data_IF_317454147407
#
_entry.id   IF_317454147407
#
_cell.length_a   1.000
_cell.length_b   1.000
_cell.length_c   1.000
_cell.angle_alpha   90.00
_cell.angle_beta   90.00
_cell.angle_gamma   90.00
#
_symmetry.space_group_name_H-M   'P 1'
#
loop_
_entity.id
_entity.type
_entity.pdbx_description
1 polymer ?
#
# COMPACT_ATOMS: atom_id res chain seq x y z
N UNK A 1 -41.57 -3.84 27.58
CA UNK A 1 -39.97 -3.99 28.01
C UNK A 1 -39.36 -3.24 27.43
N UNK A 2 -37.81 -2.41 27.80
CA UNK A 2 -37.55 -1.45 27.61
C UNK A 2 -36.09 -0.98 27.17
N UNK A 3 -35.79 -0.08 26.78
CA UNK A 3 -34.52 -0.03 26.40
C UNK A 3 -33.44 -0.45 26.91
N UNK A 4 -33.36 -0.84 27.97
CA UNK A 4 -32.42 -1.31 29.12
C UNK A 4 -32.62 -2.67 29.26
N UNK A 5 -33.48 -3.55 28.88
CA UNK A 5 -33.67 -4.93 28.72
C UNK A 5 -32.94 -5.39 27.32
N UNK A 6 -33.35 -4.79 26.13
CA UNK A 6 -32.90 -5.02 25.01
C UNK A 6 -31.54 -4.98 24.82
N UNK A 7 -30.49 -4.26 25.66
CA UNK A 7 -29.54 -4.32 25.54
C UNK A 7 -28.67 -5.15 26.54
N UNK A 8 -29.38 -5.61 27.75
CA UNK A 8 -29.25 -6.13 28.59
C UNK A 8 -29.01 -7.94 27.89
N UNK A 9 -30.07 -8.23 27.13
CA UNK A 9 -30.29 -8.96 26.38
C UNK A 9 -29.23 -9.54 25.37
N UNK A 10 -28.59 -8.35 24.73
CA UNK A 10 -27.67 -8.61 24.03
C UNK A 10 -26.05 -8.91 24.29
N UNK A 11 -26.24 -8.37 25.97
CA UNK A 11 -24.83 -8.79 27.01
C UNK A 11 -24.98 -9.65 27.30
N UNK A 12 -25.93 -10.29 27.31
CA UNK A 12 -26.18 -11.99 28.00
C UNK A 12 -25.74 -12.68 26.95
N UNK A 13 -25.72 -12.77 25.46
CA UNK A 13 -25.57 -13.50 24.27
C UNK A 13 -27.28 -13.96 24.18
N UNK A 14 -27.93 -13.42 24.35
CA UNK A 14 -29.90 -14.43 24.42
C UNK A 14 -30.18 -14.19 23.51
N UNK A 15 -29.95 -14.73 21.76
CA UNK A 15 -30.39 -14.48 20.61
C UNK A 15 -31.61 -14.73 20.58
N UNK A 16 -32.29 -15.85 21.05
CA UNK A 16 -34.06 -16.14 21.26
C UNK A 16 -34.93 -14.58 21.48
N UNK A 17 -34.51 -14.13 22.82
CA UNK A 17 -34.91 -12.74 22.75
C UNK A 17 -34.98 -11.55 21.88
N UNK A 18 -33.24 -11.37 21.35
CA UNK A 18 -33.45 -10.72 20.29
C UNK A 18 -33.80 -10.70 19.40
N UNK A 19 -34.24 -12.01 18.79
CA UNK A 19 -34.99 -12.33 17.92
C UNK A 19 -36.97 -11.99 17.73
N UNK A 20 -37.24 -11.65 19.19
CA UNK A 20 -38.36 -11.67 19.90
C UNK A 20 -39.15 -10.22 19.69
N UNK A 21 -37.67 -9.38 20.16
CA UNK A 21 -38.08 -8.20 20.42
C UNK A 21 -37.19 -7.17 19.34
N UNK A 22 -36.34 -7.49 18.37
CA UNK A 22 -35.35 -6.57 17.64
C UNK A 22 -36.73 -5.76 17.18
N UNK A 23 -37.96 -5.99 15.95
CA UNK A 23 -38.49 -4.84 15.63
C UNK A 23 -38.68 -3.40 16.39
N UNK A 24 -38.76 -3.50 17.76
CA UNK A 24 -39.13 -2.53 18.89
C UNK A 24 -37.98 -1.99 18.69
N UNK A 25 -36.38 -2.25 18.72
CA UNK A 25 -35.81 -1.59 19.27
C UNK A 25 -34.08 -1.59 18.42
N UNK A 26 -34.42 -1.77 17.18
CA UNK A 26 -33.13 -2.07 16.12
C UNK A 26 -33.01 -0.51 16.07
N UNK A 27 -31.79 -0.37 15.74
CA UNK A 27 -31.22 1.27 15.46
C UNK A 27 -31.29 2.12 16.60
N UNK A 28 -31.75 1.73 18.21
CA UNK A 28 -31.26 2.67 19.17
C UNK A 28 -30.18 2.27 19.58
N UNK A 29 -29.60 3.31 20.59
CA UNK A 29 -28.20 3.75 20.62
C UNK A 29 -28.09 3.21 22.44
N UNK A 30 -27.21 2.75 23.18
CA UNK A 30 -27.43 3.30 24.65
C UNK A 30 -26.78 4.70 24.82
N UNK A 31 -26.65 4.36 25.72
CA UNK A 31 -25.83 5.63 26.60
C UNK A 31 -24.53 6.27 26.51
N UNK A 32 -23.73 5.31 26.10
CA UNK A 32 -22.40 5.27 25.21
C UNK A 32 -22.34 5.51 23.48
N UNK A 33 -23.97 5.66 22.85
CA UNK A 33 -23.82 5.85 21.74
C UNK A 33 -23.65 4.92 20.71
N UNK A 34 -23.63 3.59 21.37
CA UNK A 34 -23.72 2.31 20.61
C UNK A 34 -24.84 1.34 20.32
N UNK A 35 -25.15 0.83 19.04
CA UNK A 35 -26.55 -0.27 19.10
C UNK A 35 -26.18 -1.41 19.38
N UNK A 36 -26.91 -1.73 19.05
CA UNK A 36 -26.75 -3.76 19.93
C UNK A 36 -25.62 -4.37 19.20
N UNK A 37 -26.00 -3.95 17.49
CA UNK A 37 -24.65 -4.72 16.78
C UNK A 37 -23.67 -4.22 17.02
N UNK A 38 -22.94 -3.13 17.67
CA UNK A 38 -21.24 -2.86 17.88
C UNK A 38 -21.36 -2.89 19.35
N UNK A 39 -22.60 -3.56 20.19
CA UNK A 39 -22.06 -4.08 21.50
C UNK A 39 -21.98 -5.76 21.51
N UNK A 40 -22.63 -6.35 20.31
CA UNK A 40 -22.67 -7.71 20.45
C UNK A 40 -21.14 -8.27 19.54
N UNK A 41 -21.12 -7.12 18.98
CA UNK A 41 -19.09 -7.33 17.83
C UNK A 41 -17.95 -6.95 18.79
N UNK A 42 -18.45 -6.60 19.72
CA UNK A 42 -17.39 -6.10 21.15
C UNK A 42 -17.30 -7.14 21.92
N UNK A 43 -18.38 -8.09 22.33
CA UNK A 43 -18.23 -9.36 23.22
C UNK A 43 -18.31 -10.49 22.32
N UNK A 44 -18.12 -10.69 21.28
CA UNK A 44 -18.08 -12.22 20.02
C UNK A 44 -19.08 -12.47 20.06
N UNK A 45 -20.40 -12.17 20.07
CA UNK A 45 -21.29 -12.49 20.11
C UNK A 45 -22.05 -12.82 18.48
N UNK A 46 -21.23 -13.91 17.91
CA UNK A 46 -21.13 -13.96 16.33
C UNK A 46 -22.90 -14.26 15.93
N UNK A 47 -23.60 -14.96 16.50
CA UNK A 47 -24.53 -15.33 16.65
C UNK A 47 -26.20 -13.95 16.27
N UNK A 48 -25.59 -13.19 16.98
CA UNK A 48 -26.49 -11.95 17.15
C UNK A 48 -25.66 -11.05 16.34
N UNK A 49 -24.22 -11.34 15.92
CA UNK A 49 -23.85 -10.39 14.88
C UNK A 49 -25.01 -10.35 13.38
N UNK A 50 -24.34 -12.07 13.24
CA UNK A 50 -24.69 -12.43 11.69
C UNK A 50 -26.47 -11.94 11.87
N UNK A 51 -27.49 -11.88 12.71
CA UNK A 51 -28.58 -11.64 13.02
C UNK A 51 -29.27 -10.33 12.46
N UNK A 52 -28.67 -9.36 13.40
CA UNK A 52 -28.36 -8.13 13.66
C UNK A 52 -27.53 -7.59 12.38
N UNK A 53 -26.42 -7.91 11.55
CA UNK A 53 -25.71 -7.71 10.24
C UNK A 53 -26.58 -6.76 9.45
N UNK A 54 -27.50 -7.02 8.75
CA UNK A 54 -28.24 -6.35 8.01
C UNK A 54 -29.17 -5.25 8.44
N UNK A 55 -29.57 -5.23 9.99
CA UNK A 55 -30.67 -4.25 10.03
C UNK A 55 -30.11 -3.29 10.72
N UNK A 56 -28.53 -3.54 11.26
CA UNK A 56 -28.06 -2.45 11.90
C UNK A 56 -26.75 -2.06 11.67
N UNK A 57 -26.20 -2.56 9.87
CA UNK A 57 -24.65 -1.91 9.25
C UNK A 57 -24.78 -0.64 9.17
N UNK A 58 -23.82 -0.18 9.18
CA UNK A 58 -23.18 1.27 9.15
C UNK A 58 -23.41 2.28 9.16
N UNK A 59 -24.40 1.84 11.08
CA UNK A 59 -24.42 2.87 12.19
C UNK A 59 -23.62 2.94 12.48
N UNK A 60 -23.02 4.66 12.99
CA UNK A 60 -21.86 4.42 13.84
C UNK A 60 -21.67 5.60 15.16
N UNK A 61 -21.55 4.84 16.04
CA UNK A 61 -21.02 5.89 17.32
C UNK A 61 -20.42 7.51 16.97
N UNK A 62 -21.22 8.83 17.55
CA UNK A 62 -20.31 10.10 17.48
C UNK A 62 -19.15 10.06 17.16
N UNK A 63 -18.15 9.15 16.97
CA UNK A 63 -16.51 8.98 16.81
C UNK A 63 -16.78 8.27 15.40
N UNK A 64 -17.74 8.08 15.06
CA UNK A 64 -17.86 7.18 13.34
C UNK A 64 -17.34 5.81 13.54
N UNK A 65 -17.16 4.90 14.83
CA UNK A 65 -16.62 4.02 15.12
C UNK A 65 -17.94 3.25 14.69
N UNK A 66 -17.61 2.13 14.03
CA UNK A 66 -18.79 0.72 13.42
C UNK A 66 -18.33 -0.48 13.98
N UNK A 67 -19.50 -1.84 13.86
CA UNK A 67 -19.26 -2.67 14.60
C UNK A 67 -18.61 -3.84 14.26
N UNK A 68 -17.87 -3.54 12.42
CA UNK A 68 -16.47 -3.87 12.14
C UNK A 68 -15.17 -3.55 12.71
N UNK A 69 -15.01 -2.13 12.88
CA UNK A 69 -13.92 -1.36 13.56
C UNK A 69 -13.74 -1.93 14.70
N UNK A 70 -15.10 -2.61 15.74
CA UNK A 70 -14.67 -2.79 16.87
C UNK A 70 -14.15 -4.58 16.93
N UNK A 71 -14.80 -5.03 16.36
CA UNK A 71 -14.44 -6.62 15.96
C UNK A 71 -13.15 -6.75 15.14
N UNK A 72 -12.56 -5.94 14.14
CA UNK A 72 -11.09 -5.91 13.94
C UNK A 72 -10.18 -5.64 15.15
N UNK A 73 -10.36 -4.37 15.99
CA UNK A 73 -9.52 -4.18 17.17
C UNK A 73 -9.73 -5.02 18.09
N UNK A 74 -10.67 -5.84 18.28
CA UNK A 74 -10.68 -6.74 19.63
C UNK A 74 -10.66 -8.41 18.87
N UNK A 75 -10.27 -8.41 17.71
CA UNK A 75 -9.79 -9.76 16.88
C UNK A 75 -10.72 -10.59 17.02
N UNK A 76 -12.09 -10.35 16.77
CA UNK A 76 -13.19 -11.00 16.85
C UNK A 76 -13.54 -11.51 15.13
N UNK A 77 -12.62 -12.31 14.34
CA UNK A 77 -12.38 -12.59 13.07
C UNK A 77 -14.20 -13.16 12.29
N UNK A 78 -14.40 -14.15 13.11
CA UNK A 78 -15.45 -14.22 12.24
C UNK A 78 -16.58 -13.73 12.16
N UNK A 79 -16.73 -12.20 13.44
CA UNK A 79 -17.59 -11.19 13.05
C UNK A 79 -17.08 -10.57 11.84
N UNK A 80 -15.97 -9.96 12.25
CA UNK A 80 -15.22 -9.26 10.89
C UNK A 80 -15.42 -9.86 9.32
N UNK A 81 -15.62 -11.34 9.35
CA UNK A 81 -16.09 -11.90 8.11
C UNK A 81 -17.60 -11.51 7.96
N UNK A 82 -18.52 -11.93 8.81
CA UNK A 82 -19.94 -11.47 8.58
C UNK A 82 -20.13 -9.70 8.16
N UNK A 83 -19.15 -8.90 8.85
CA UNK A 83 -19.58 -7.63 8.74
C UNK A 83 -18.31 -6.93 7.71
N UNK A 84 -17.58 -7.37 6.96
CA UNK A 84 -16.87 -6.98 6.27
C UNK A 84 -17.86 -6.59 5.02
N UNK A 85 -18.62 -7.66 4.49
CA UNK A 85 -19.32 -7.15 3.39
C UNK A 85 -20.03 -5.56 3.14
N UNK A 86 -20.49 -5.38 4.66
CA UNK A 86 -21.67 -4.79 5.00
C UNK A 86 -20.89 -3.18 5.18
N UNK A 87 -19.51 -3.11 6.33
CA UNK A 87 -19.56 -2.00 6.79
C UNK A 87 -18.05 -1.64 6.17
N UNK A 88 -17.16 -2.04 4.99
CA UNK A 88 -16.24 -2.03 5.12
C UNK A 88 -16.07 -0.46 4.47
N UNK A 89 -14.78 0.25 4.19
CA UNK A 89 -14.17 1.32 3.56
C UNK A 89 -15.31 2.98 4.83
N UNK A 90 -15.79 2.53 5.85
CA UNK A 90 -16.27 3.61 6.55
C UNK A 90 -15.01 3.34 7.43
N UNK A 91 -15.31 5.12 8.42
CA UNK A 91 -14.08 5.52 8.62
C UNK A 91 -14.37 6.33 9.85
N UNK A 92 -13.36 6.25 10.97
CA UNK A 92 -13.66 6.86 12.20
C UNK A 92 -13.55 8.19 12.16
N UNK A 93 -13.75 8.76 12.84
CA UNK A 93 -13.58 10.65 13.37
C UNK A 93 -12.20 10.83 13.11
N UNK A 94 -11.04 9.67 13.36
CA UNK A 94 -9.62 9.59 13.25
C UNK A 94 -9.25 8.91 11.53
N UNK A 95 -10.28 8.80 11.03
CA UNK A 95 -10.08 8.48 9.45
C UNK A 95 -9.72 6.96 9.51
N UNK A 96 -9.20 5.95 10.18
CA UNK A 96 -9.20 4.73 10.64
C UNK A 96 -10.29 3.49 10.15
N UNK A 97 -10.18 3.15 9.11
CA UNK A 97 -10.86 2.06 8.76
C UNK A 97 -10.42 1.05 9.61
N UNK A 98 -11.28 -0.19 9.12
CA UNK A 98 -11.42 -1.36 9.99
C UNK A 98 -10.09 -2.24 9.73
N UNK A 99 -9.21 -1.78 8.82
CA UNK A 99 -7.96 -2.95 8.20
C UNK A 99 -7.05 -1.92 9.20
N UNK A 100 -6.84 -1.06 9.30
CA UNK A 100 -5.31 0.15 9.98
C UNK A 100 -5.98 -0.69 11.46
N UNK A 101 -7.14 -0.68 11.72
CA UNK A 101 -7.44 -1.45 13.74
C UNK A 101 -6.97 -2.53 13.95
N UNK A 102 -7.29 -3.78 12.80
CA UNK A 102 -6.52 -5.04 12.36
C UNK A 102 -4.81 -4.64 12.45
N UNK A 103 -4.35 -3.85 11.72
CA UNK A 103 -2.61 -4.05 11.08
C UNK A 103 -2.33 -3.32 12.69
N UNK A 104 -3.01 -2.10 13.65
CA UNK A 104 -2.25 -1.80 15.07
C UNK A 104 -2.74 -2.85 16.06
N UNK A 105 -3.65 -4.01 15.63
CA UNK A 105 -3.26 -4.92 16.54
C UNK A 105 -3.02 -6.10 16.51
N UNK A 106 -2.11 -6.00 14.99
CA UNK A 106 -1.30 -7.39 14.46
C UNK A 106 -2.22 -8.50 14.38
N UNK A 107 -3.26 -8.36 14.26
CA UNK A 107 -4.55 -9.14 13.89
C UNK A 107 -4.09 -9.57 11.98
N UNK A 108 -3.95 -10.77 11.67
CA UNK A 108 -3.29 -11.32 10.50
C UNK A 108 -4.44 -11.63 10.10
N UNK A 109 -5.33 -12.65 10.71
CA UNK A 109 -6.40 -13.01 10.30
C UNK A 109 -7.92 -11.87 10.13
N UNK A 110 -7.73 -11.04 10.20
CA UNK A 110 -8.44 -9.88 10.10
C UNK A 110 -8.12 -9.19 8.94
N UNK A 111 -6.68 -9.30 8.65
CA UNK A 111 -6.61 -8.25 7.59
C UNK A 111 -6.67 -9.06 6.58
N UNK A 112 -6.42 -10.23 6.78
CA UNK A 112 -6.43 -11.38 4.87
C UNK A 112 -8.08 -10.99 5.08
N UNK A 113 -9.31 -11.30 5.77
CA UNK A 113 -10.38 -10.82 5.32
C UNK A 113 -10.98 -9.49 4.86
N UNK A 114 -10.26 -8.69 5.41
CA UNK A 114 -9.99 -7.24 5.09
C UNK A 114 -9.41 -6.72 3.68
N UNK A 115 -8.98 -7.24 3.19
CA UNK A 115 -7.56 -6.98 2.17
C UNK A 115 -8.69 -7.07 1.07
N UNK A 116 -9.20 -7.73 0.97
CA UNK A 116 -9.89 -7.85 -0.68
C UNK A 116 -11.52 -6.53 -0.35
N UNK A 117 -11.95 -6.32 0.79
CA UNK A 117 -12.29 -5.28 1.00
C UNK A 117 -12.17 -3.75 0.90
N UNK A 118 -10.94 -3.31 1.47
CA UNK A 118 -10.68 -2.21 1.89
C UNK A 118 -8.86 -2.23 1.36
N UNK A 119 -8.53 -2.65 -0.30
CA UNK A 119 -7.03 -2.73 -0.36
C UNK A 119 -6.91 -1.15 -1.02
N UNK A 120 -7.96 -0.41 -0.87
CA UNK A 120 -7.75 1.34 -1.59
C UNK A 120 -7.11 1.87 0.08
N UNK A 121 -7.13 1.48 0.28
CA UNK A 121 -6.07 1.70 2.36
C UNK A 121 -5.06 0.79 2.56
N UNK A 122 -4.32 -0.02 1.69
CA UNK A 122 -3.58 -0.52 1.49
C UNK A 122 -1.91 0.55 1.57
N UNK A 123 -1.89 1.73 1.21
CA UNK A 123 -0.76 2.27 1.34
C UNK A 123 -0.76 2.86 3.09
N UNK A 124 -2.17 3.58 3.16
CA UNK A 124 -2.03 3.99 4.52
C UNK A 124 -1.46 2.93 5.80
N UNK A 125 -2.00 1.98 5.61
CA UNK A 125 -2.25 0.59 6.27
C UNK A 125 -0.34 0.20 6.37
N UNK A 126 0.71 0.03 5.21
CA UNK A 126 1.63 0.03 5.10
C UNK A 126 2.49 1.23 5.92
N UNK A 127 2.13 2.42 5.81
CA UNK A 127 2.83 3.87 6.68
C UNK A 127 2.40 3.57 8.16
N UNK A 128 1.36 3.20 8.51
CA UNK A 128 0.65 2.39 9.87
C UNK A 128 1.84 1.84 10.32
N UNK A 129 1.93 0.52 9.59
CA UNK A 129 2.89 -0.58 9.90
C UNK A 129 4.29 -0.02 9.82
N UNK A 130 4.90 0.72 8.89
CA UNK A 130 6.12 0.95 9.53
C UNK A 130 6.74 1.71 10.54
N UNK A 131 5.10 2.44 10.29
CA UNK A 131 5.57 3.87 11.85
C UNK A 131 5.57 2.95 13.17
N UNK A 132 4.65 1.95 13.13
CA UNK A 132 4.78 0.96 14.49
C UNK A 132 5.59 -0.33 14.91
N UNK A 133 6.74 -0.70 13.27
CA UNK A 133 7.43 -1.37 13.43
C UNK A 133 7.13 -3.02 12.98
N UNK A 134 5.59 -2.80 12.65
CA UNK A 134 5.15 -3.99 12.43
C UNK A 134 5.79 -4.79 11.16
N UNK A 135 6.80 -5.46 11.12
CA UNK A 135 7.46 -6.14 9.82
C UNK A 135 6.20 -7.24 9.67
N UNK A 136 5.43 -7.90 10.08
CA UNK A 136 5.10 -8.73 9.83
C UNK A 136 3.78 -8.73 8.90
N UNK A 137 3.01 -7.38 9.74
CA UNK A 137 1.95 -6.97 8.87
C UNK A 137 2.55 -6.06 7.41
N UNK A 138 3.42 -5.79 7.40
CA UNK A 138 3.82 -5.27 6.20
C UNK A 138 4.25 -6.13 5.15
N UNK A 139 5.00 -7.52 5.77
CA UNK A 139 5.38 -8.78 4.68
C UNK A 139 3.92 -9.29 3.98
N UNK A 140 2.81 -8.84 5.02
CA UNK A 140 1.50 -9.43 4.97
C UNK A 140 0.80 -8.92 3.56
N UNK A 141 1.29 -7.43 3.60
CA UNK A 141 0.26 -6.72 3.03
C UNK A 141 0.94 -6.82 1.28
N UNK A 142 2.25 -6.35 1.69
CA UNK A 142 3.27 -6.76 0.26
C UNK A 142 3.11 -7.92 -0.45
N UNK A 143 2.90 -8.93 0.37
CA UNK A 143 2.38 -10.27 -0.36
C UNK A 143 1.59 -10.42 -0.65
N UNK A 144 0.17 -9.74 -0.45
CA UNK A 144 -1.13 -9.46 -0.55
C UNK A 144 -1.50 -9.01 -2.02
N UNK A 145 -0.69 -8.13 -1.91
CA UNK A 145 -0.76 -7.13 -3.51
C UNK A 145 0.16 -8.17 -4.26
N UNK A 146 0.97 -8.26 -4.25
CA UNK A 146 2.03 -9.05 -5.20
C UNK A 146 0.65 -10.24 -5.72
N UNK A 147 0.23 -11.20 -4.30
CA UNK A 147 -0.53 -12.53 -5.18
C UNK A 147 -1.44 -12.04 -5.93
N UNK A 148 -1.99 -10.47 -5.53
CA UNK A 148 -3.42 -10.23 -6.30
C UNK A 148 -2.88 -9.55 -7.87
N UNK A 149 -1.41 -9.22 -8.02
CA UNK A 149 -1.15 -9.11 -9.62
C UNK A 149 -1.09 -10.76 -10.51
N UNK A 150 -0.93 -11.67 -9.52
CA UNK A 150 -0.86 -13.50 -9.86
C UNK A 150 -1.93 -13.68 -10.63
N UNK A 151 -3.05 -13.68 -9.52
CA UNK A 151 -4.47 -14.05 -10.69
C UNK A 151 -4.88 -13.26 -11.15
N UNK A 152 -4.77 -12.15 -11.57
CA UNK A 152 -5.31 -11.63 -12.71
C UNK A 152 -4.28 -12.10 -13.95
N UNK A 153 -3.22 -12.86 -13.53
CA UNK A 153 -2.41 -13.31 -15.10
C UNK A 153 -2.66 -15.28 -14.89
N UNK A 154 -3.44 -15.35 -14.31
CA UNK A 154 -3.84 -16.76 -14.23
C UNK A 154 -5.42 -17.32 -15.23
N UNK A 155 -6.26 -16.31 -15.68
CA UNK A 155 -7.27 -16.24 -16.51
C UNK A 155 -6.16 -15.99 -17.93
N UNK A 156 -5.85 -15.87 -17.90
CA UNK A 156 -4.40 -15.57 -19.33
C UNK A 156 -3.19 -16.15 -19.97
N UNK A 157 -3.26 -17.16 -18.68
CA UNK A 157 -2.03 -17.99 -18.49
C UNK A 157 -2.48 -19.45 -20.15
N UNK A 158 -3.23 -19.37 -20.36
CA UNK A 158 -3.66 -20.07 -22.11
C UNK A 158 -2.95 -19.93 -23.16
N UNK A 159 -2.03 -18.24 -23.91
CA UNK A 159 -1.85 -17.85 -24.67
C UNK A 159 -0.40 -17.34 -25.23
N UNK A 160 0.43 -17.79 -23.91
CA UNK A 160 1.97 -17.18 -24.18
C UNK A 160 2.85 -18.17 -23.69
N UNK A 161 3.00 -18.97 -24.36
CA UNK A 161 4.74 -19.71 -23.95
C UNK A 161 5.41 -18.40 -24.10
N UNK A 162 6.76 -19.22 -23.09
CA UNK A 162 7.66 -17.90 -23.16
C UNK A 162 8.69 -18.58 -24.25
N UNK A 163 8.94 -17.72 -24.98
CA UNK A 163 10.15 -17.46 -26.20
C UNK A 163 11.62 -16.94 -25.07
N UNK A 164 12.07 -18.03 -24.49
CA UNK A 164 13.87 -17.74 -24.18
C UNK A 164 14.65 -16.76 -25.08
N UNK A 165 15.22 -16.19 -24.91
CA UNK A 165 16.18 -15.33 -25.51
C UNK A 165 17.62 -15.92 -24.90
N UNK A 166 18.10 -17.39 -25.57
CA UNK A 166 19.29 -17.81 -25.29
C UNK A 166 20.36 -16.81 -25.68
N UNK A 167 21.01 -16.24 -24.75
CA UNK A 167 22.08 -15.98 -24.68
C UNK A 167 22.99 -15.88 -23.25
N UNK A 168 23.08 -17.08 -22.05
CA UNK A 168 23.58 -17.28 -21.56
C UNK A 168 24.62 -18.38 -21.49
N UNK A 169 25.37 -18.28 -22.56
CA UNK A 169 26.77 -19.20 -22.43
C UNK A 169 27.87 -18.04 -22.56
N UNK A 170 28.50 -17.92 -21.76
CA UNK A 170 29.78 -18.17 -20.80
C UNK A 170 29.91 -17.70 -19.94
N UNK A 171 29.37 -18.47 -18.69
CA UNK A 171 30.78 -18.51 -17.45
C UNK A 171 29.92 -19.95 -16.97
N UNK A 172 31.04 -21.21 -17.40
CA UNK A 172 30.90 -22.41 -16.89
C UNK A 172 32.57 -22.80 -16.75
N UNK A 173 33.13 -22.28 -15.55
CA UNK A 173 34.41 -23.49 -15.31
C UNK A 173 35.15 -24.04 -16.69
N UNK A 174 36.49 -23.02 -17.06
CA UNK A 174 38.04 -24.42 -16.89
C UNK A 174 39.01 -23.60 -15.88
N UNK A 175 38.60 -23.58 -14.51
CA UNK A 175 39.77 -23.86 -13.64
C UNK A 175 40.21 -25.51 -13.72
N UNK A 176 40.52 -26.01 -14.51
CA UNK A 176 41.20 -27.42 -13.95
C UNK A 176 42.80 -27.18 -13.98
N UNK A 177 42.85 -27.33 -12.53
CA UNK A 177 44.24 -27.31 -11.39
C UNK A 177 44.32 -28.86 -11.93
N UNK A 178 44.75 -29.36 -12.53
CA UNK A 178 45.41 -30.85 -12.33
C UNK A 178 46.78 -30.89 -11.80
N UNK A 179 46.56 -31.34 -10.51
CA UNK A 179 47.97 -31.09 -9.61
C UNK A 179 47.80 -32.69 -8.98
N UNK A 180 48.71 -33.35 -9.46
CA UNK A 180 48.96 -34.74 -8.98
C UNK A 180 50.06 -35.75 -10.06
N UNK A 181 51.16 -35.76 -9.39
CA UNK A 181 52.51 -36.81 -9.79
C UNK A 181 53.57 -36.31 -11.18
N UNK A 182 54.42 -35.99 -10.57
CA UNK A 182 55.45 -37.27 -11.71
C UNK A 182 56.59 -37.14 -10.61
N UNK A 183 57.02 -38.35 -10.61
CA UNK A 183 58.27 -39.09 -10.22
C UNK A 183 58.91 -39.74 -10.80
N UNK A 184 59.89 -39.79 -11.50
CA UNK A 184 60.38 -40.73 -12.60
C UNK A 184 61.82 -40.32 -13.50
N UNK A 185 62.39 -40.91 -13.50
CA UNK A 185 64.08 -40.70 -13.72
C UNK A 185 64.01 -40.33 -15.85
N UNK A 186 65.56 -39.88 -16.13
CA UNK A 186 66.40 -40.51 -17.34
C UNK A 186 65.91 -40.01 -18.58
N UNK A 187 67.15 -39.42 -19.09
CA UNK A 187 67.59 -39.43 -20.65
C UNK A 187 67.75 -37.80 -20.88
N UNK A 188 69.09 -38.35 -21.29
CA UNK A 188 70.08 -37.16 -21.38
C UNK A 188 70.02 -36.91 -22.88
N UNK A 189 70.00 -35.98 -23.78
CA UNK A 189 70.40 -34.95 -25.04
C UNK A 189 70.13 -33.73 -24.73
N UNK A 190 71.38 -32.68 -25.46
CA UNK A 190 71.08 -31.29 -25.30
C UNK A 190 70.73 -30.69 -26.20
N UNK A 191 70.33 -29.34 -25.41
CA UNK A 191 70.10 -27.80 -26.26
C UNK A 191 69.88 -26.95 -24.99
N UNK A 192 71.15 -26.09 -25.69
CA UNK A 192 71.44 -25.36 -24.61
C UNK A 192 70.62 -24.41 -24.97
N UNK A 193 68.91 -23.75 -24.21
CA UNK A 193 68.30 -22.79 -24.20
C UNK A 193 68.40 -22.30 -22.85
N UNK A 194 68.95 -20.96 -22.96
CA UNK A 194 69.08 -19.58 -22.12
C UNK A 194 68.00 -19.77 -21.13
N UNK A 195 68.97 -20.61 -19.99
CA UNK A 195 67.91 -20.25 -18.68
C UNK A 195 67.30 -18.94 -17.91
N UNK A 196 68.33 -18.13 -18.15
CA UNK A 196 67.94 -16.16 -18.50
C UNK A 196 67.20 -16.09 -19.02
N UNK A 197 66.94 -16.67 -20.51
CA UNK A 197 65.89 -16.00 -21.36
C UNK A 197 64.45 -16.23 -21.14
N UNK A 198 64.58 -17.34 -20.33
CA UNK A 198 62.74 -17.75 -20.62
C UNK A 198 62.69 -17.49 -19.07
N UNK A 199 63.26 -16.90 -17.92
CA UNK A 199 62.61 -16.43 -16.74
C UNK A 199 62.51 -15.17 -16.96
N UNK A 200 63.23 -14.43 -17.77
CA UNK A 200 62.81 -13.18 -18.49
C UNK A 200 61.51 -13.26 -19.04
N UNK A 201 60.95 -14.15 -19.86
CA UNK A 201 60.07 -13.97 -20.62
C UNK A 201 58.86 -14.53 -19.66
N UNK A 202 58.87 -15.28 -18.49
CA UNK A 202 57.74 -15.26 -17.85
C UNK A 202 57.40 -14.30 -17.04
N UNK A 203 58.68 -13.50 -16.42
CA UNK A 203 58.62 -12.40 -15.14
C UNK A 203 57.40 -11.40 -16.57
N UNK A 204 58.34 -11.23 -17.60
CA UNK A 204 57.47 -10.26 -18.93
C UNK A 204 55.84 -10.62 -18.85
N UNK A 205 55.91 -11.95 -19.45
CA UNK A 205 54.10 -12.63 -19.38
C UNK A 205 53.65 -12.26 -18.07
N UNK A 206 54.15 -12.28 -16.57
CA UNK A 206 53.32 -12.08 -15.65
C UNK A 206 52.84 -10.45 -15.48
N UNK A 207 54.71 -9.55 -15.65
CA UNK A 207 54.09 -7.86 -15.60
C UNK A 207 52.55 -7.75 -16.36
N UNK A 208 53.06 -8.38 -17.77
CA UNK A 208 52.03 -7.73 -18.72
C UNK A 208 50.35 -8.30 -18.36
N UNK A 209 50.25 -9.34 -17.67
CA UNK A 209 48.72 -9.84 -17.01
C UNK A 209 48.73 -9.00 -16.54
N UNK A 210 49.56 -8.53 -15.11
CA UNK A 210 49.03 -7.90 -13.63
C UNK A 210 49.08 -6.60 -14.29
N UNK A 211 49.44 -5.89 -15.53
CA UNK A 211 49.38 -4.32 -16.24
C UNK A 211 47.70 -4.42 -16.30
N UNK A 212 47.61 -5.80 -17.07
CA UNK A 212 46.16 -5.67 -17.85
C UNK A 212 44.76 -5.39 -16.67
N UNK A 213 45.21 -6.58 -15.56
CA UNK A 213 44.45 -6.85 -14.84
C UNK A 213 44.70 -5.03 -13.87
N UNK A 214 45.42 -4.84 -13.52
CA UNK A 214 44.98 -3.27 -12.92
C UNK A 214 44.28 -2.40 -13.74
N UNK A 215 44.54 -2.22 -15.02
CA UNK A 215 43.66 -1.62 -15.90
C UNK A 215 42.17 -1.89 -15.88
N UNK A 216 41.68 -3.18 -15.90
CA UNK A 216 40.39 -3.63 -15.66
C UNK A 216 40.00 -3.16 -14.19
N UNK A 217 40.66 -3.53 -13.11
CA UNK A 217 40.23 -3.14 -11.82
C UNK A 217 39.87 -1.49 -11.99
N UNK A 218 40.57 -0.86 -12.80
CA UNK A 218 40.63 1.16 -12.56
C UNK A 218 39.80 0.99 -13.19
N UNK A 219 39.06 0.13 -14.63
CA UNK A 219 37.69 0.12 -15.41
C UNK A 219 36.20 0.36 -14.59
N UNK A 220 36.69 -0.92 -13.63
CA UNK A 220 35.56 -0.97 -12.84
C UNK A 220 35.37 0.25 -11.83
N UNK A 221 36.14 0.59 -11.04
CA UNK A 221 36.09 1.87 -10.12
C UNK A 221 35.73 3.08 -10.92
N UNK A 222 36.05 3.33 -12.12
CA UNK A 222 35.19 4.35 -12.81
C UNK A 222 34.07 4.11 -13.16
N UNK A 223 33.42 2.98 -13.67
CA UNK A 223 31.96 2.55 -13.37
C UNK A 223 31.17 2.59 -12.25
N UNK A 224 31.72 2.42 -10.85
CA UNK A 224 31.25 2.46 -9.86
C UNK A 224 31.01 3.74 -9.06
N UNK A 225 32.09 4.70 -10.14
CA UNK A 225 32.07 5.95 -9.21
C UNK A 225 30.89 6.86 -10.00
N UNK A 226 31.20 6.57 -11.15
CA UNK A 226 30.11 6.80 -12.04
C UNK A 226 28.18 6.61 -11.56
N UNK A 227 28.38 5.12 -11.62
CA UNK A 227 26.97 4.32 -10.67
C UNK A 227 26.54 5.04 -9.53
N UNK A 228 27.61 5.12 -8.62
CA UNK A 228 27.21 6.12 -7.19
C UNK A 228 26.90 7.26 -7.56
N UNK A 229 27.87 8.30 -8.72
CA UNK A 229 26.59 9.75 -8.95
C UNK A 229 25.18 9.20 -9.08
N UNK A 230 25.43 8.49 -10.10
CA UNK A 230 24.33 8.69 -10.55
C UNK A 230 23.02 8.10 -9.56
N UNK A 231 23.19 7.29 -8.48
CA UNK A 231 22.24 6.96 -7.58
C UNK A 231 21.80 7.62 -6.51
N UNK A 232 23.50 9.09 -6.33
CA UNK A 232 22.98 10.17 -5.54
C UNK A 232 22.38 11.28 -6.13
N UNK A 233 22.19 11.27 -7.95
CA UNK A 233 21.23 12.10 -8.40
C UNK A 233 19.78 11.56 -8.35
N UNK A 234 19.92 10.20 -8.30
CA UNK A 234 18.33 9.65 -8.06
C UNK A 234 17.79 9.79 -6.70
N UNK A 235 18.65 9.77 -5.55
CA UNK A 235 18.17 10.23 -4.37
C UNK A 235 17.73 11.39 -4.42
N UNK A 236 18.65 12.36 -5.09
CA UNK A 236 17.36 13.88 -4.49
C UNK A 236 16.60 14.17 -5.25
N UNK A 237 16.05 13.42 -6.52
CA UNK A 237 15.31 13.18 -7.23
C UNK A 237 13.83 12.88 -6.77
N UNK A 238 13.95 11.61 -6.17
CA UNK A 238 13.07 11.31 -4.81
C UNK A 238 12.93 11.92 -3.76
N UNK A 239 14.15 13.07 -3.20
CA UNK A 239 13.54 13.84 -2.32
C UNK A 239 13.24 14.74 -2.47
N UNK A 240 13.32 15.56 -3.73
CA UNK A 240 12.33 16.80 -4.31
C UNK A 240 10.87 16.18 -4.49
N UNK A 241 10.45 14.71 -5.07
CA UNK A 241 9.30 14.47 -5.63
C UNK A 241 8.42 14.35 -3.84
N UNK A 242 8.97 13.83 -3.18
CA UNK A 242 8.67 13.89 -1.82
C UNK A 242 8.20 14.94 -0.91
N UNK A 243 8.76 15.83 -1.41
CA UNK A 243 8.80 17.56 -0.68
C UNK A 243 7.51 18.09 -1.67
N UNK A 244 7.19 17.84 -2.72
CA UNK A 244 6.31 18.27 -4.12
C UNK A 244 5.13 17.29 -3.30
N UNK A 245 4.93 16.09 -3.01
CA UNK A 245 3.64 15.13 -2.47
C UNK A 245 3.72 15.82 -1.18
N UNK A 246 3.83 16.38 -0.41
CA UNK A 246 3.96 17.08 1.21
C UNK A 246 3.73 18.26 1.02
N UNK A 247 3.75 18.57 -0.13
CA UNK A 247 3.20 20.20 -0.19
C UNK A 247 2.01 19.79 -0.63
N UNK A 248 1.58 19.53 -1.60
CA UNK A 248 0.46 19.08 -1.91
C UNK A 248 -0.59 18.64 -1.20
N UNK A 249 0.22 17.99 -0.42
CA UNK A 249 -0.90 17.42 0.88
C UNK A 249 -1.67 18.38 1.44
N UNK A 250 -0.44 19.50 2.58
CA UNK A 250 -0.77 20.03 3.35
C UNK A 250 -1.81 21.26 2.38
N UNK A 251 -1.49 21.74 0.85
CA UNK A 251 -2.82 22.54 0.40
C UNK A 251 -3.79 21.99 -0.12
N UNK A 252 -4.22 20.46 -0.44
CA UNK A 252 -5.09 19.79 -0.07
C UNK A 252 -6.22 19.92 0.84
N UNK A 253 -5.14 19.87 2.10
CA UNK A 253 -5.95 19.91 3.61
C UNK A 253 -6.26 21.29 3.82
N UNK A 254 -5.86 22.71 3.09
CA UNK A 254 -5.99 23.75 3.57
C UNK A 254 -7.23 24.08 2.75
N UNK A 255 -7.21 23.26 1.42
CA UNK A 255 -8.44 23.69 0.28
C UNK A 255 -9.97 22.87 1.04
N UNK A 256 -9.59 21.86 1.46
CA UNK A 256 -10.58 21.35 2.30
C UNK A 256 -11.42 22.15 3.48
N UNK A 257 -10.62 22.83 4.60
CA UNK A 257 -10.71 23.57 5.14
C UNK A 257 -11.63 25.01 4.71
N UNK A 258 -11.28 25.76 4.00
CA UNK A 258 -11.86 26.55 3.21
C UNK A 258 -12.88 26.26 2.67
N UNK A 259 -13.53 24.93 1.88
CA UNK A 259 -14.56 24.05 1.50
C UNK A 259 -15.51 24.20 2.60
N UNK A 260 -15.30 23.84 3.81
CA UNK A 260 -16.00 23.81 5.29
C UNK A 260 -16.28 24.99 5.64
N UNK A 261 -15.54 25.81 5.44
CA UNK A 261 -16.14 27.45 5.79
C UNK A 261 -17.32 28.03 5.22
N UNK A 262 -17.16 27.75 4.00
CA UNK A 262 -17.61 27.87 2.27
C UNK A 262 -19.41 27.38 2.99
N UNK A 263 -19.08 26.01 3.15
CA UNK A 263 -20.43 25.03 3.81
C UNK A 263 -21.14 25.84 4.23
N UNK A 264 -20.32 26.14 5.91
CA UNK A 264 -20.96 26.67 6.95
C UNK A 264 -21.43 27.74 6.62
N UNK A 265 -21.03 29.24 5.91
CA UNK A 265 -21.19 30.16 5.22
C UNK A 265 -22.60 30.27 4.48
N UNK A 266 -22.71 29.16 3.61
CA UNK A 266 -24.17 28.86 3.02
C UNK A 266 -25.19 28.21 3.93
N UNK A 267 -24.91 27.66 4.84
CA UNK A 267 -25.89 26.96 6.16
C UNK A 267 -26.37 28.86 6.60
N UNK A 268 -25.60 29.41 6.89
CA UNK A 268 -25.69 30.69 7.65
C UNK A 268 -26.80 32.02 6.95
N UNK A 269 -26.27 31.66 5.62
CA UNK A 269 -27.41 32.49 4.75
C UNK A 269 -29.17 31.86 4.66
N UNK A 270 -29.49 32.17 5.92
CA UNK A 270 -31.23 32.08 6.47
C UNK A 270 -32.09 32.06 4.74
N UNK A 271 -33.46 31.54 5.04
CA UNK A 271 -34.39 31.50 4.03
C UNK A 271 -35.04 32.21 3.08
N UNK A 272 -34.35 33.84 3.12
CA UNK A 272 -35.07 34.85 2.31
C UNK A 272 -34.34 34.77 1.19
N UNK A 273 -34.58 34.27 0.17
CA UNK A 273 -34.08 33.59 -1.45
C UNK A 273 -34.14 35.25 -1.83
N UNK A 274 -35.10 36.15 -1.80
CA UNK A 274 -35.70 37.06 -2.63
C UNK A 274 -34.90 38.92 -2.54
N UNK A 275 -33.81 38.35 -1.30
CA UNK A 275 -33.22 40.04 -0.70
C UNK A 275 -32.09 40.16 -1.68
N UNK A 276 -31.87 41.13 -2.07
CA UNK A 276 -30.79 41.88 -3.25
C UNK A 276 -29.10 41.06 -2.67
N UNK A 277 -29.12 41.69 -1.10
CA UNK A 277 -28.35 41.18 -0.41
C UNK A 277 -27.45 39.76 -0.52
N UNK A 278 -28.86 39.30 0.19
CA UNK A 278 -28.29 37.12 -0.20
C UNK A 278 -28.26 36.50 -1.40
N UNK A 279 -28.87 37.23 -3.00
CA UNK A 279 -28.59 37.11 -3.67
C UNK A 279 -26.90 37.35 -4.52
N UNK A 280 -26.40 38.65 -4.34
CA UNK A 280 -25.55 39.01 -4.15
C UNK A 280 -24.14 38.28 -3.43
N UNK A 281 -24.95 37.77 -1.76
CA UNK A 281 -23.68 37.29 -1.50
C UNK A 281 -23.98 35.60 -1.97
N UNK A 282 -25.22 35.03 -2.14
CA UNK A 282 -25.01 33.48 -2.91
C UNK A 282 -23.73 33.52 -4.40
N UNK A 283 -24.19 34.63 -5.00
CA UNK A 283 -23.29 34.70 -6.21
C UNK A 283 -21.77 34.89 -5.83
N UNK A 284 -21.75 35.10 -5.12
CA UNK A 284 -19.70 35.42 -4.58
C UNK A 284 -19.83 33.76 -4.02
N UNK A 285 -20.75 33.60 -3.12
CA UNK A 285 -20.47 31.83 -2.69
C UNK A 285 -20.07 30.49 -3.43
N UNK A 286 -20.96 30.93 -4.65
CA UNK A 286 -21.01 30.07 -5.90
C UNK A 286 -19.92 30.23 -6.94
N UNK A 287 -19.40 31.75 -6.90
CA UNK A 287 -18.39 31.88 -7.70
C UNK A 287 -17.08 31.15 -6.64
N UNK A 288 -17.52 31.45 -5.39
CA UNK A 288 -15.84 30.74 -4.46
C UNK A 288 -15.96 28.90 -4.40
N UNK A 289 -17.36 28.65 -5.02
CA UNK A 289 -17.31 27.35 -4.66
C UNK A 289 -16.39 26.79 -6.08
N UNK A 290 -16.40 27.35 -7.28
CA UNK A 290 -16.28 27.19 -8.25
C UNK A 290 -14.82 27.01 -8.31
N UNK A 291 -14.31 27.76 -7.80
CA UNK A 291 -13.11 27.92 -7.33
C UNK A 291 -11.92 27.42 -6.39
N UNK A 292 -12.88 26.85 -5.52
CA UNK A 292 -12.08 25.85 -4.74
C UNK A 292 -11.95 24.36 -5.60
N UNK A 293 -13.46 24.35 -6.52
CA UNK A 293 -13.25 23.13 -6.77
C UNK A 293 -12.66 23.17 -8.19
N UNK A 294 -12.41 23.79 -8.82
CA UNK A 294 -11.22 23.90 -9.49
C UNK A 294 -9.95 23.91 -9.23
N UNK A 295 -9.27 24.62 -7.96
CA UNK A 295 -8.27 24.52 -7.97
C UNK A 295 -8.08 23.10 -7.09
N UNK A 296 -8.81 22.32 -6.72
CA UNK A 296 -8.85 20.70 -5.93
C UNK A 296 -8.92 19.81 -7.26
N UNK A 297 -9.55 20.01 -8.04
CA UNK A 297 -9.08 19.23 -9.31
C UNK A 297 -7.59 19.50 -9.80
N UNK A 298 -6.92 20.52 -10.00
CA UNK A 298 -5.61 20.89 -10.03
C UNK A 298 -4.34 20.24 -9.44
N UNK A 299 -4.84 20.22 -7.75
CA UNK A 299 -4.20 19.41 -6.99
C UNK A 299 -3.89 17.82 -7.25
N UNK A 300 -5.28 17.22 -7.79
CA UNK A 300 -5.25 16.05 -8.17
C UNK A 300 -4.66 15.46 -8.86
N UNK A 301 -4.66 16.36 -10.85
CA UNK A 301 -4.01 16.04 -11.51
C UNK A 301 -2.29 15.99 -11.31
N UNK A 302 -1.78 16.95 -10.34
CA UNK A 302 -0.69 17.17 -10.13
C UNK A 302 -0.21 16.51 -9.14
N UNK A 303 -0.94 15.77 -8.19
CA UNK A 303 -0.79 15.31 -7.15
C UNK A 303 -0.41 13.41 -7.99
N UNK A 304 -1.03 12.85 -9.49
CA UNK A 304 -1.23 12.42 -10.08
C UNK A 304 0.05 12.01 -10.52
N UNK A 305 0.64 13.18 -11.27
CA UNK A 305 2.22 13.29 -11.91
C UNK A 305 3.17 12.90 -10.97
N UNK A 306 3.00 13.74 -9.85
CA UNK A 306 3.96 13.24 -8.56
C UNK A 306 4.41 11.87 -8.39
N UNK A 307 3.25 10.93 -8.50
CA UNK A 307 2.86 10.04 -7.91
C UNK A 307 3.38 8.68 -9.60
N UNK A 308 2.56 9.28 -10.39
CA UNK A 308 3.17 8.76 -11.23
C UNK A 308 5.21 9.02 -11.70
N UNK A 309 6.22 10.21 -11.56
CA UNK A 309 7.10 10.19 -11.02
C UNK A 309 7.19 8.81 -10.56
N UNK A 310 6.69 8.89 -8.97
CA UNK A 310 7.37 8.19 -7.99
C UNK A 310 7.39 6.76 -8.40
N UNK A 311 6.51 6.08 -9.33
CA UNK A 311 6.19 4.79 -9.40
C UNK A 311 6.71 4.66 -10.76
N UNK A 312 7.23 5.29 -11.28
CA UNK A 312 7.43 5.08 -12.74
C UNK A 312 9.24 5.09 -12.97
N UNK A 313 10.09 4.86 -12.29
CA UNK A 313 11.24 4.40 -11.93
C UNK A 313 11.37 3.46 -11.67
N UNK A 314 10.04 2.16 -11.79
CA UNK A 314 10.30 1.11 -11.89
C UNK A 314 9.45 1.07 -13.44
N UNK A 315 10.11 0.28 -14.18
CA UNK A 315 9.44 0.06 -15.44
C UNK A 315 7.86 -0.75 -15.04
N UNK A 316 6.67 0.27 -15.44
CA UNK A 316 5.78 -0.05 -15.50
C UNK A 316 5.09 -0.54 -16.94
N UNK A 317 4.59 -1.76 -16.43
CA UNK A 317 3.89 -2.95 -18.10
C UNK A 317 3.27 -1.96 -19.10
N UNK A 318 2.80 -2.15 -20.10
CA UNK A 318 1.47 -1.54 -21.11
C UNK A 318 0.28 -2.09 -20.32
N UNK A 319 0.23 -3.29 -19.80
CA UNK A 319 -0.83 -3.27 -19.11
C UNK A 319 -1.12 -2.82 -17.60
N UNK A 320 0.26 -2.48 -17.16
CA UNK A 320 -0.27 -1.52 -15.70
C UNK A 320 -1.09 -0.05 -16.43
N UNK A 321 -0.30 0.61 -17.26
CA UNK A 321 -0.64 1.59 -17.64
C UNK A 321 -2.15 1.77 -18.23
N UNK A 322 -2.48 0.91 -19.10
CA UNK A 322 -4.21 0.47 -19.66
C UNK A 322 -5.26 0.18 -17.98
N UNK A 323 -4.33 -0.15 -16.85
CA UNK A 323 -5.28 -0.71 -15.91
C UNK A 323 -5.47 0.69 -14.89
N UNK A 324 -4.40 1.78 -15.59
CA UNK A 324 -4.81 3.37 -14.75
C UNK A 324 -5.57 3.95 -15.62
N UNK A 325 -5.75 3.62 -16.92
CA UNK A 325 -6.65 4.54 -17.59
C UNK A 325 -8.18 4.61 -16.85
N UNK A 326 -9.19 3.51 -16.36
CA UNK A 326 -10.24 3.45 -15.25
C UNK A 326 -10.01 4.33 -14.72
N UNK A 327 -8.98 4.90 -13.97
CA UNK A 327 -8.85 5.35 -13.26
C UNK A 327 -9.06 7.17 -13.10
N UNK A 328 -8.48 7.45 -14.51
CA UNK A 328 -8.75 8.91 -15.34
C UNK A 328 -9.65 9.12 -15.26
N UNK A 329 -10.85 7.67 -15.67
CA UNK A 329 -12.80 7.90 -15.90
C UNK A 329 -12.92 8.31 -14.44
N UNK A 330 -12.74 7.65 -13.31
CA UNK A 330 -13.16 7.78 -12.09
C UNK A 330 -13.03 9.02 -11.88
N UNK A 331 -12.23 9.83 -12.09
CA UNK A 331 -11.79 11.47 -11.48
C UNK A 331 -13.30 12.11 -11.92
N UNK A 332 -14.09 11.95 -12.25
CA UNK A 332 -15.47 12.45 -12.68
C UNK A 332 -16.80 12.53 -11.34
#
# INVERSE_FOLDING_TARGET
MDIAGWFCAVEAGDLEHIKETYMQFVGKINEKGRTALMIAASLGHKSICDFLARLESRQTTPKGVTALMIAAELQHIDIVAILAPYESRMRSDKAEPAIIRAARHCCMPALEILLPYEMCYASECLAVAKINRLDEVYKRIDAALASNFTESFSVHSTLVQPILPQNSLLLQSQHQSQCTQMSGLDGNVGVRVDANTDTTLQQADLITTLTTELEDLRLVEREYEDLKYTCEAYQEQIRELNLDNDTLFTDNMSLRRDKEKYLRALKRLGPCPSCKKSQSELQNLLAENTRLSTELSTIRTNSLEVWSRILMKRALSDEEIKRFAPFVDLIQ
#
